data_IF_484632595372
#
_entry.id   IF_484632595372
#
_cell.length_a   1.000
_cell.length_b   1.000
_cell.length_c   1.000
_cell.angle_alpha   90.00
_cell.angle_beta   90.00
_cell.angle_gamma   90.00
#
_symmetry.space_group_name_H-M   'P 1'
#
loop_
_entity.id
_entity.type
_entity.pdbx_description
1 polymer ?
#
# COMPACT_ATOMS: atom_id res chain seq x y z
N UNK A 1 9.56 10.83 -1.39
CA UNK A 1 11.19 10.21 -1.98
C UNK A 1 10.62 9.91 -3.14
N UNK A 2 9.73 9.12 -3.29
CA UNK A 2 9.35 8.02 -4.86
C UNK A 2 8.72 8.93 -6.04
N UNK A 3 7.99 10.04 -5.77
CA UNK A 3 7.68 10.91 -6.64
C UNK A 3 8.57 11.75 -7.15
N UNK A 4 9.79 12.55 -5.98
CA UNK A 4 10.47 13.11 -6.59
C UNK A 4 11.97 12.50 -7.51
N UNK A 5 11.66 11.04 -7.34
CA UNK A 5 12.40 10.52 -8.36
C UNK A 5 12.17 9.96 -9.40
N UNK A 6 10.74 10.11 -9.85
CA UNK A 6 10.38 9.57 -10.99
C UNK A 6 9.94 10.96 -11.85
N UNK A 7 10.05 12.37 -11.09
CA UNK A 7 10.20 13.83 -11.59
C UNK A 7 11.36 13.97 -12.25
N UNK A 8 12.71 13.60 -12.02
CA UNK A 8 13.63 13.66 -11.99
C UNK A 8 14.12 12.93 -13.15
N UNK A 9 13.50 11.08 -13.37
CA UNK A 9 14.06 10.44 -14.42
C UNK A 9 12.90 11.08 -15.74
N UNK A 10 12.05 11.69 -15.59
CA UNK A 10 10.50 11.98 -16.60
C UNK A 10 11.32 13.38 -16.70
N UNK A 11 12.33 13.89 -16.22
CA UNK A 11 12.59 15.39 -16.83
C UNK A 11 11.17 16.63 -16.35
N UNK A 12 10.40 15.92 -15.18
CA UNK A 12 9.51 16.90 -14.69
C UNK A 12 9.76 17.80 -14.01
N UNK A 13 8.86 19.32 -13.58
CA UNK A 13 9.52 19.69 -12.30
C UNK A 13 8.71 18.75 -11.26
N UNK A 14 9.07 19.27 -9.95
CA UNK A 14 8.67 18.73 -8.31
C UNK A 14 7.63 19.69 -8.77
N UNK A 15 6.20 18.95 -8.55
CA UNK A 15 4.86 20.19 -8.07
C UNK A 15 4.61 19.93 -6.76
N UNK A 16 5.02 18.62 -6.15
CA UNK A 16 3.88 18.18 -4.59
C UNK A 16 5.49 18.08 -3.52
N UNK A 17 5.56 18.41 -2.37
CA UNK A 17 6.20 18.47 -1.71
C UNK A 17 5.99 17.44 -0.74
N UNK A 18 4.94 17.04 -0.39
CA UNK A 18 4.61 16.44 0.75
C UNK A 18 3.41 14.83 0.23
N UNK A 19 3.54 13.62 0.88
CA UNK A 19 3.36 12.64 0.68
C UNK A 19 1.48 12.72 0.49
N UNK A 20 0.80 13.17 1.31
CA UNK A 20 -0.79 13.77 0.43
C UNK A 20 -1.12 14.83 0.17
N UNK A 21 0.18 15.64 -0.46
CA UNK A 21 -0.55 16.36 -1.18
C UNK A 21 -0.22 15.36 -3.02
N UNK A 22 0.70 14.42 -3.07
CA UNK A 22 0.87 13.58 -4.22
C UNK A 22 0.00 12.38 -4.08
N UNK A 23 -0.44 12.39 -2.98
CA UNK A 23 -1.65 11.25 -3.08
C UNK A 23 -3.10 12.06 -3.77
N UNK A 24 -3.36 13.39 -3.05
CA UNK A 24 -4.53 13.69 -3.60
C UNK A 24 -4.73 14.38 -5.13
N UNK A 25 -3.35 14.38 -5.63
CA UNK A 25 -2.99 15.19 -6.79
C UNK A 25 -3.11 13.56 -7.54
N UNK A 26 -2.85 12.44 -7.05
CA UNK A 26 -2.77 11.06 -8.10
C UNK A 26 -4.15 10.16 -8.08
N UNK A 27 -5.32 11.11 -6.81
CA UNK A 27 -6.85 10.29 -6.86
C UNK A 27 -7.44 11.24 -7.50
N UNK A 28 -7.33 12.66 -7.79
CA UNK A 28 -8.08 13.80 -8.30
C UNK A 28 -8.75 13.27 -9.65
N UNK A 29 -10.27 13.98 -10.67
CA UNK A 29 -10.41 13.67 -11.94
C UNK A 29 -9.42 14.18 -12.72
N UNK A 30 -8.94 15.38 -12.47
CA UNK A 30 -7.84 15.49 -13.42
C UNK A 30 -6.11 15.20 -13.48
N UNK A 31 -6.20 13.96 -12.42
CA UNK A 31 -4.97 13.70 -11.67
C UNK A 31 -3.32 13.94 -12.40
N UNK A 32 -2.15 14.70 -11.86
CA UNK A 32 -1.05 14.74 -12.45
C UNK A 32 -0.90 12.93 -12.75
N UNK A 33 -0.32 12.92 -13.97
CA UNK A 33 0.35 11.81 -14.46
C UNK A 33 1.29 11.06 -13.49
N UNK A 34 2.51 11.75 -13.32
CA UNK A 34 3.45 11.34 -12.17
C UNK A 34 3.17 11.17 -10.99
N UNK A 35 2.16 12.03 -10.26
CA UNK A 35 1.63 11.63 -8.82
C UNK A 35 1.17 10.48 -8.77
N UNK A 36 -0.25 9.88 -10.45
CA UNK A 36 -0.87 8.60 -10.73
C UNK A 36 0.20 7.26 -10.65
N UNK A 37 1.21 8.20 -11.23
CA UNK A 37 2.51 6.79 -11.43
C UNK A 37 3.16 6.26 -10.57
N UNK A 38 3.59 7.55 -9.15
CA UNK A 38 3.97 7.12 -7.96
C UNK A 38 3.07 6.41 -7.38
N UNK A 39 1.64 6.57 -7.10
CA UNK A 39 0.98 5.57 -6.44
C UNK A 39 0.83 4.36 -7.20
N UNK A 40 0.84 4.24 -8.38
CA UNK A 40 0.73 2.86 -8.58
C UNK A 40 2.05 2.09 -8.46
N UNK A 41 2.66 2.96 -8.31
CA UNK A 41 4.32 2.38 -8.20
C UNK A 41 4.40 1.85 -7.00
N UNK A 42 4.10 2.66 -6.00
CA UNK A 42 3.80 2.52 -4.82
C UNK A 42 3.00 1.11 -3.99
N UNK A 43 1.95 0.95 -4.73
CA UNK A 43 1.49 -0.10 -4.62
C UNK A 43 2.01 -1.40 -4.56
N UNK A 44 2.23 -1.09 -6.31
CA UNK A 44 3.14 -2.74 -6.68
C UNK A 44 4.21 -2.89 -5.29
N UNK A 45 4.94 -2.12 -5.30
CA UNK A 45 5.97 -2.74 -4.40
C UNK A 45 5.74 -2.95 -2.93
N UNK A 46 4.25 -2.10 -2.16
CA UNK A 46 3.85 -2.50 -1.27
C UNK A 46 3.46 -3.68 -1.32
N UNK A 47 2.51 -4.63 -2.23
CA UNK A 47 2.26 -5.68 -2.44
C UNK A 47 3.41 -7.04 -2.41
N UNK A 48 4.73 -6.66 -3.28
CA UNK A 48 5.31 -7.01 -3.44
C UNK A 48 6.24 -7.08 -1.80
N UNK A 49 6.50 -6.34 -1.33
CA UNK A 49 6.93 -6.47 -0.29
C UNK A 49 6.05 -7.24 1.39
N UNK A 50 5.01 -7.00 0.87
CA UNK A 50 4.21 -8.03 1.90
C UNK A 50 3.63 -9.20 1.52
N UNK A 51 4.04 -9.59 -0.07
CA UNK A 51 3.95 -10.91 -0.08
C UNK A 51 5.48 -11.87 -0.06
N UNK A 52 6.27 -11.13 -0.16
CA UNK A 52 7.71 -11.60 0.94
C UNK A 52 7.62 -11.69 2.33
N UNK A 53 6.90 -10.82 2.71
CA UNK A 53 6.86 -11.13 4.58
C UNK A 53 5.93 -12.14 4.87
N UNK A 54 4.56 -12.74 4.18
CA UNK A 54 4.02 -13.43 4.12
C UNK A 54 4.64 -14.65 3.83
N UNK A 55 5.26 -14.61 2.59
CA UNK A 55 6.19 -16.10 2.55
C UNK A 55 7.03 -16.18 3.57
N UNK A 56 8.19 -15.35 4.17
CA UNK A 56 8.88 -15.27 5.44
C UNK A 56 8.58 -15.81 6.50
N UNK A 57 7.41 -15.54 6.86
CA UNK A 57 6.16 -15.94 8.16
C UNK A 57 5.95 -17.20 8.29
N UNK A 58 5.46 -17.61 6.58
CA UNK A 58 4.73 -18.76 6.33
C UNK A 58 2.86 -18.72 7.19
N UNK A 59 2.70 -17.61 6.92
CA UNK A 59 1.17 -16.62 7.82
C UNK A 59 0.15 -17.64 6.54
N UNK A 60 -0.67 -18.48 7.00
CA UNK A 60 -1.54 -18.42 6.23
C UNK A 60 -2.91 -18.05 7.11
N UNK A 61 -2.97 -17.45 7.83
CA UNK A 61 -4.02 -16.95 8.79
C UNK A 61 -4.37 -15.59 8.13
N UNK A 62 -3.69 -14.73 7.36
CA UNK A 62 -3.73 -13.97 6.56
C UNK A 62 -3.49 -12.64 6.73
N UNK A 63 -3.22 -11.80 6.08
CA UNK A 63 -2.51 -10.39 6.52
C UNK A 63 -3.42 -9.12 6.84
N UNK A 64 -3.30 -8.18 7.79
CA UNK A 64 -4.17 -7.15 8.32
C UNK A 64 -3.34 -5.95 8.13
N UNK A 65 -4.02 -5.29 6.88
CA UNK A 65 -3.56 -3.76 6.37
C UNK A 65 -4.20 -2.52 7.54
N UNK A 66 -3.68 -2.25 8.38
CA UNK A 66 -3.82 -1.45 9.26
C UNK A 66 -3.62 0.40 9.07
N UNK A 67 -2.76 0.37 7.67
CA UNK A 67 -2.74 1.96 7.41
C UNK A 67 -3.53 3.20 7.05
N UNK A 68 -3.42 3.80 8.02
CA UNK A 68 -4.01 5.58 7.28
C UNK A 68 -3.97 5.72 6.13
N UNK A 69 -2.85 5.20 5.68
CA UNK A 69 -2.17 5.92 4.68
C UNK A 69 -3.50 5.45 3.38
N UNK A 70 -3.35 3.77 3.55
CA UNK A 70 -3.82 2.91 2.33
C UNK A 70 -5.70 3.58 2.74
N UNK A 71 -6.24 3.81 3.23
CA UNK A 71 -7.47 4.06 3.52
C UNK A 71 -7.58 5.77 3.22
N UNK A 72 -6.99 6.79 2.83
CA UNK A 72 -6.96 7.44 2.54
C UNK A 72 -6.92 7.38 0.23
N UNK A 73 -6.63 6.72 -0.11
CA UNK A 73 -7.27 5.85 -1.44
C UNK A 73 -7.47 4.62 -1.35
N UNK A 74 -8.56 4.12 -0.71
CA UNK A 74 -8.74 2.89 -0.68
C UNK A 74 -9.07 2.30 -2.01
N UNK A 75 -10.05 3.38 -2.57
CA UNK A 75 -10.70 2.88 -3.99
C UNK A 75 -9.74 2.26 -5.20
N UNK A 76 -9.10 3.27 -5.29
CA UNK A 76 -7.63 3.34 -6.53
C UNK A 76 -6.45 2.38 -5.56
N UNK A 77 -6.51 1.79 -4.40
CA UNK A 77 -5.49 0.78 -3.64
C UNK A 77 -6.09 -0.55 -4.56
N UNK A 78 -7.65 -1.19 -4.09
CA UNK A 78 -8.59 -1.88 -4.24
C UNK A 78 -8.12 -2.34 -5.86
N UNK A 79 -8.15 -1.14 -6.82
CA UNK A 79 -8.14 -1.67 -8.43
C UNK A 79 -6.47 -1.53 -8.97
N UNK A 80 -5.59 -1.47 -7.86
CA UNK A 80 -4.18 -1.13 -8.14
C UNK A 80 -3.58 -2.68 -8.57
N UNK A 81 -2.19 -3.07 -8.59
CA UNK A 81 -1.41 -3.95 -8.57
C UNK A 81 -1.19 -4.37 -7.47
N UNK A 82 -1.63 -4.33 -6.51
CA UNK A 82 -1.56 -4.56 -4.73
C UNK A 82 -1.68 -5.69 -5.03
N UNK A 83 -2.67 -6.63 -5.39
CA UNK A 83 -2.62 -7.72 -4.97
C UNK A 83 -1.58 -8.87 -5.97
N UNK A 84 -1.86 -8.39 -7.31
CA UNK A 84 -1.03 -9.06 -8.65
C UNK A 84 0.43 -8.68 -8.01
N UNK A 85 1.10 -8.04 -7.29
CA UNK A 85 2.52 -7.95 -7.48
C UNK A 85 2.38 -8.49 -5.46
N UNK A 86 1.47 -8.69 -4.46
CA UNK A 86 1.66 -9.94 -3.56
C UNK A 86 1.87 -11.44 -3.62
N UNK A 87 1.18 -11.55 -5.25
CA UNK A 87 1.10 -12.98 -5.45
C UNK A 87 2.21 -13.52 -6.39
N UNK A 88 2.57 -12.64 -7.22
CA UNK A 88 3.83 -12.66 -7.94
C UNK A 88 4.63 -13.22 -7.37
N UNK A 89 5.05 -14.47 -6.70
CA UNK A 89 6.08 -15.25 -6.10
C UNK A 89 6.96 -16.40 -6.93
N UNK A 90 6.54 -16.29 -8.29
CA UNK A 90 6.98 -17.57 -8.85
C UNK A 90 6.02 -19.05 -8.66
N UNK A 91 6.81 -19.75 -8.51
CA UNK A 91 6.65 -21.17 -8.45
C UNK A 91 5.59 -21.36 -6.95
N UNK A 92 5.64 -20.18 -5.98
CA UNK A 92 5.20 -20.38 -5.02
C UNK A 92 3.61 -19.26 -5.02
N UNK A 93 3.35 -18.70 -6.26
CA UNK A 93 2.41 -18.18 -6.44
C UNK A 93 0.63 -18.76 -5.79
N UNK A 94 1.17 -20.31 -6.44
CA UNK A 94 -0.64 -21.17 -5.58
C UNK A 94 -0.28 -20.89 -4.19
N UNK A 95 0.51 -20.91 -3.58
CA UNK A 95 0.29 -20.45 -2.00
C UNK A 95 -0.22 -19.32 -1.70
N UNK A 96 0.15 -18.24 -2.47
CA UNK A 96 -0.20 -16.79 -2.21
C UNK A 96 -1.84 -16.63 -2.35
N UNK A 97 -2.58 -17.82 -2.80
CA UNK A 97 -3.51 -17.34 -3.88
C UNK A 97 -4.67 -17.39 -2.51
N UNK A 98 -4.24 -18.27 -1.73
CA UNK A 98 -5.24 -18.70 -0.05
C UNK A 98 -4.50 -17.95 0.85
N UNK A 99 -3.81 -16.78 1.16
CA UNK A 99 -4.01 -16.21 2.14
C UNK A 99 -4.92 -14.77 2.06
N UNK A 100 -5.66 -14.84 2.80
CA UNK A 100 -6.17 -13.65 2.79
C UNK A 100 -5.75 -12.52 3.16
N UNK A 101 -6.27 -11.42 2.47
CA UNK A 101 -5.95 -9.64 2.76
C UNK A 101 -7.12 -9.22 3.48
N UNK A 102 -6.51 -7.95 4.62
CA UNK A 102 -7.79 -7.90 5.75
C UNK A 102 -7.38 -6.22 5.49
N UNK A 103 -8.03 -5.10 5.00
CA UNK A 103 -8.12 -3.98 4.85
C UNK A 103 -8.50 -3.18 6.11
N UNK A 104 -8.48 -2.67 7.12
CA UNK A 104 -9.13 -2.48 8.45
C UNK A 104 -9.51 -0.80 7.87
N UNK A 105 -10.80 -0.46 7.81
CA UNK A 105 -11.33 0.69 7.62
C UNK A 105 -11.54 1.05 8.66
N UNK A 106 -11.08 1.31 10.05
CA UNK A 106 -11.38 1.93 11.53
C UNK A 106 -9.55 2.46 11.35
N UNK A 107 -9.70 3.74 12.39
CA UNK A 107 -9.10 4.58 12.45
C UNK A 107 -7.84 4.47 13.80
N UNK A 108 -7.04 4.62 13.85
CA UNK A 108 -5.83 4.80 14.90
C UNK A 108 -6.05 3.49 15.67
N UNK A 109 -6.19 2.21 14.63
CA UNK A 109 -6.12 0.84 15.09
C UNK A 109 -4.49 0.63 16.35
N UNK A 110 -3.50 1.26 15.86
CA UNK A 110 -2.51 1.19 16.71
C UNK A 110 -2.37 1.70 18.13
N UNK A 111 -3.14 2.62 17.95
CA UNK A 111 -3.63 3.27 19.44
C UNK A 111 -4.29 2.72 20.19
N UNK A 112 -5.49 2.13 19.25
CA UNK A 112 -6.57 1.00 19.93
C UNK A 112 -6.25 -0.19 20.66
N UNK A 113 -5.25 -0.87 19.46
CA UNK A 113 -4.68 -2.12 20.17
C UNK A 113 -3.06 -1.91 21.76
N UNK A 114 -2.56 -0.61 21.37
CA UNK A 114 -1.91 -0.60 22.55
C UNK A 114 -2.61 -0.05 23.88
N UNK A 115 -3.87 0.57 23.86
CA UNK A 115 -4.69 0.84 25.22
C UNK A 115 -5.34 -0.33 25.65
N UNK A 116 -5.74 -1.27 24.68
CA UNK A 116 -6.58 -3.14 24.87
C UNK A 116 -5.48 -3.83 25.75
N UNK A 117 -3.92 -3.94 24.70
CA UNK A 117 -2.90 -4.32 25.63
C UNK A 117 -2.55 -3.83 27.22
N UNK A 118 -2.68 -2.44 27.27
CA UNK A 118 -2.75 -2.08 28.62
C UNK A 118 -3.19 -2.31 30.04
N UNK A 119 -4.92 -2.10 29.48
CA UNK A 119 -5.89 -2.83 29.82
C UNK A 119 -6.26 -4.44 30.53
N UNK A 120 -4.84 -5.26 29.87
CA UNK A 120 -5.26 -6.67 29.96
C UNK A 120 -3.70 -7.15 30.59
N UNK A 121 -3.13 -6.13 30.61
CA UNK A 121 -1.81 -6.44 31.58
C UNK A 121 -2.05 -6.96 33.02
#
# INVERSE_FOLDING_TARGET
>A
NLYKALCQINGRAILFQSPAEVTSAAIQSNSDSTAKETLHLFCKIFGSVTGTIALTTGCLGGIYITSDLVRNFLDFFLESDFLKSFQDKGRLDYYMTDIPICISKKQNMGLIGSAYKINNL
#
